data_IF_568013185346
#
_entry.id   IF_568013185346
#
_cell.length_a   1.000
_cell.length_b   1.000
_cell.length_c   1.000
_cell.angle_alpha   90.00
_cell.angle_beta   90.00
_cell.angle_gamma   90.00
#
_symmetry.space_group_name_H-M   'P 1'
#
loop_
_entity.id
_entity.type
_entity.pdbx_description
1 polymer ?
#
# COMPACT_ATOMS: atom_id res chain seq x y z
N UNK A 1 -13.71 0.40 -3.60
CA UNK A 1 -13.00 1.23 -3.53
C UNK A 1 -12.14 0.77 -2.08
N UNK A 2 -10.82 0.56 -1.93
CA UNK A 2 -9.81 0.08 -1.12
C UNK A 2 -8.59 0.91 -0.90
N UNK A 3 -8.67 0.95 0.48
CA UNK A 3 -7.50 1.99 0.62
C UNK A 3 -6.11 0.85 0.49
N UNK A 4 -4.96 2.04 -0.40
CA UNK A 4 -4.09 0.62 -0.84
C UNK A 4 -2.35 1.69 -0.20
N UNK A 5 -1.56 0.86 0.70
CA UNK A 5 -0.66 1.04 1.10
C UNK A 5 0.89 1.22 0.33
N UNK A 6 1.22 1.87 -0.03
CA UNK A 6 2.45 1.81 -0.81
C UNK A 6 3.50 0.18 -0.76
N UNK A 7 3.65 -0.24 0.07
CA UNK A 7 3.64 -1.70 -0.03
C UNK A 7 3.13 -2.50 -1.03
N UNK A 8 1.49 -2.32 -0.86
CA UNK A 8 0.80 -2.83 -1.70
C UNK A 8 1.28 -2.68 -3.06
N UNK A 9 1.11 -1.29 -3.36
CA UNK A 9 1.22 -0.98 -4.81
C UNK A 9 2.55 -1.19 -5.48
N UNK A 10 3.49 -1.57 -4.75
CA UNK A 10 4.84 -1.42 -5.48
C UNK A 10 4.81 -2.64 -6.65
N UNK A 11 4.23 -3.69 -5.71
CA UNK A 11 4.29 -5.28 -6.65
C UNK A 11 3.80 -4.99 -7.76
N UNK A 12 2.75 -4.31 -8.15
CA UNK A 12 2.54 -3.51 -9.43
C UNK A 12 3.31 -2.68 -10.35
N UNK A 13 4.25 -2.38 -9.94
CA UNK A 13 5.28 -1.49 -10.74
C UNK A 13 6.54 -2.32 -11.22
N UNK A 14 6.70 -2.97 -10.12
CA UNK A 14 7.99 -3.54 -10.09
C UNK A 14 7.82 -5.52 -9.69
N UNK A 15 7.80 -6.32 -10.47
CA UNK A 15 7.44 -7.66 -10.01
C UNK A 15 8.06 -8.21 -9.17
N UNK A 16 7.75 -8.41 -8.41
CA UNK A 16 7.87 -9.42 -6.96
C UNK A 16 6.89 -10.44 -6.53
N UNK A 17 7.21 -11.31 -5.89
CA UNK A 17 6.66 -12.60 -5.35
C UNK A 17 4.96 -12.65 -4.70
N UNK A 18 4.33 -10.75 -4.68
CA UNK A 18 2.94 -10.97 -4.60
C UNK A 18 2.31 -9.86 -5.42
N UNK A 19 3.16 -9.72 -6.76
CA UNK A 19 2.67 -9.16 -8.37
C UNK A 19 1.20 -9.67 -8.39
N UNK A 20 0.78 -11.34 -8.45
CA UNK A 20 0.13 -11.87 -9.19
C UNK A 20 -1.21 -11.72 -8.18
N UNK A 21 -1.18 -11.44 -6.76
CA UNK A 21 -1.79 -11.85 -6.05
C UNK A 21 -2.42 -10.11 -5.86
N UNK A 22 -1.69 -8.95 -5.87
CA UNK A 22 -1.75 -7.35 -5.84
C UNK A 22 -2.62 -7.10 -7.25
N UNK A 23 -2.16 -8.05 -8.83
CA UNK A 23 -3.23 -7.76 -9.84
C UNK A 23 -4.42 -8.22 -9.59
N UNK A 24 -4.66 -9.16 -8.76
CA UNK A 24 -6.00 -9.92 -8.41
C UNK A 24 -6.92 -9.09 -7.81
N UNK A 25 -6.01 -8.68 -6.99
CA UNK A 25 -7.25 -7.54 -5.95
C UNK A 25 -7.29 -6.36 -6.26
N UNK A 26 -6.54 -6.22 -7.46
CA UNK A 26 -6.87 -4.65 -7.75
C UNK A 26 -8.30 -5.14 -9.46
N UNK A 27 -7.95 -6.36 -9.64
CA UNK A 27 -9.42 -6.66 -10.39
C UNK A 27 -10.04 -6.74 -9.92
N UNK A 28 -10.61 -7.31 -8.67
CA UNK A 28 -11.68 -7.19 -7.98
C UNK A 28 -12.52 -6.20 -7.41
N UNK A 29 -11.49 -4.88 -7.08
CA UNK A 29 -12.52 -4.09 -6.74
C UNK A 29 -11.13 -2.70 -7.39
N UNK A 30 -11.08 -1.89 -8.52
CA UNK A 30 -10.43 -1.53 -9.08
C UNK A 30 -10.14 0.13 -8.40
N UNK A 31 -11.06 1.24 -7.33
CA UNK A 31 -10.91 1.64 -7.07
C UNK A 31 -9.99 1.97 -5.84
N UNK A 32 -9.04 2.41 -6.13
CA UNK A 32 -7.56 3.04 -5.10
C UNK A 32 -7.29 3.97 -4.81
N UNK A 33 -7.23 4.35 -3.45
CA UNK A 33 -7.49 5.42 -2.83
C UNK A 33 -6.37 4.89 -1.90
N UNK A 34 -4.91 6.00 -2.23
CA UNK A 34 -3.76 6.38 -0.98
C UNK A 34 -3.31 7.73 -0.82
N UNK A 35 -2.60 7.37 -0.04
CA UNK A 35 -2.22 8.97 0.67
C UNK A 35 -1.26 9.57 -0.58
N UNK A 36 -1.21 10.89 -0.44
CA UNK A 36 -0.11 11.96 -1.74
C UNK A 36 0.88 11.60 -1.83
N UNK A 37 1.87 11.18 -0.60
CA UNK A 37 3.16 10.78 -0.26
C UNK A 37 3.52 9.45 -0.94
N UNK A 38 2.36 8.59 -1.22
CA UNK A 38 2.63 6.97 -1.74
C UNK A 38 3.75 7.35 -3.39
N UNK A 39 2.88 7.97 -4.17
CA UNK A 39 3.94 8.64 -5.09
C UNK A 39 5.34 8.81 -5.08
N UNK A 40 5.79 9.27 -4.27
CA UNK A 40 7.02 9.66 -3.45
C UNK A 40 7.67 8.34 -2.88
N UNK A 41 7.09 7.16 -2.01
CA UNK A 41 7.60 6.51 -1.42
C UNK A 41 8.01 4.99 -2.83
N UNK A 42 6.85 5.14 -3.67
CA UNK A 42 7.13 4.27 -4.84
C UNK A 42 8.37 4.50 -5.61
N UNK A 43 8.31 5.62 -6.40
CA UNK A 43 9.45 6.16 -6.72
C UNK A 43 10.89 6.16 -5.97
N UNK A 44 10.83 6.29 -4.73
CA UNK A 44 11.96 5.66 -3.83
C UNK A 44 12.24 4.09 -3.69
N UNK A 45 11.36 3.63 -4.09
CA UNK A 45 11.51 2.07 -4.10
C UNK A 45 12.09 2.04 -5.82
N UNK A 46 11.52 2.35 -6.59
CA UNK A 46 12.22 2.36 -8.22
C UNK A 46 13.60 2.85 -8.15
N UNK A 47 14.13 4.07 -7.30
CA UNK A 47 15.44 4.22 -7.15
C UNK A 47 16.19 3.52 -6.62
N UNK A 48 15.79 2.77 -5.41
CA UNK A 48 16.85 1.75 -5.07
C UNK A 48 16.85 0.89 -5.51
N UNK A 49 16.04 0.22 -6.59
CA UNK A 49 15.77 -0.85 -7.16
C UNK A 49 16.83 -0.54 -8.42
N UNK A 50 16.87 0.65 -8.81
CA UNK A 50 18.27 1.29 -10.02
C UNK A 50 19.39 1.19 -9.31
N UNK A 51 19.61 1.50 -7.54
CA UNK A 51 21.15 1.49 -7.13
C UNK A 51 21.42 0.62 -7.11
N UNK A 52 20.54 -0.77 -6.72
CA UNK A 52 20.94 -2.19 -6.66
C UNK A 52 21.73 -2.83 -7.84
N UNK A 53 21.27 -1.76 -8.77
CA UNK A 53 21.58 -2.92 -10.45
C UNK A 53 20.40 -3.86 -10.69
N UNK A 54 19.42 -3.90 -10.18
CA UNK A 54 18.42 -4.88 -10.65
C UNK A 54 17.30 -4.12 -11.35
N UNK A 55 17.06 -2.83 -11.37
CA UNK A 55 16.67 -2.13 -12.72
C UNK A 55 18.01 -1.23 -13.45
N UNK A 56 17.44 -1.37 -14.95
CA UNK A 56 18.39 -0.39 -15.61
C UNK A 56 17.55 0.85 -15.73
N UNK A 57 18.45 1.84 -16.74
CA UNK A 57 18.36 3.00 -16.90
C UNK A 57 17.05 3.34 -17.67
N UNK A 58 17.02 2.70 -18.71
CA UNK A 58 15.70 2.15 -19.80
C UNK A 58 14.66 1.66 -18.73
N UNK A 59 14.36 0.96 -18.08
CA UNK A 59 13.30 0.49 -17.79
C UNK A 59 12.88 1.44 -16.04
N UNK A 60 13.88 1.99 -15.39
CA UNK A 60 13.09 2.99 -14.88
C UNK A 60 12.55 4.06 -15.44
N UNK A 61 13.37 4.43 -16.84
CA UNK A 61 11.84 5.54 -17.11
C UNK A 61 10.50 4.68 -17.77
N UNK A 62 10.42 3.88 -18.26
CA UNK A 62 9.22 2.85 -18.18
C UNK A 62 8.66 2.83 -16.67
N UNK A 63 8.86 2.51 -15.41
CA UNK A 63 8.43 2.26 -14.25
C UNK A 63 8.04 3.46 -13.96
N UNK A 64 8.92 4.52 -13.90
CA UNK A 64 8.47 6.04 -13.52
C UNK A 64 7.18 6.60 -14.41
N UNK A 65 7.22 6.02 -15.79
CA UNK A 65 5.64 6.51 -17.10
C UNK A 65 4.74 5.84 -16.48
N UNK A 66 5.06 4.17 -16.15
CA UNK A 66 4.03 3.59 -15.47
C UNK A 66 3.53 4.10 -14.10
N UNK A 67 4.01 4.15 -13.47
CA UNK A 67 3.83 4.85 -11.74
C UNK A 67 2.48 5.93 -12.52
N UNK A 68 3.40 7.44 -13.30
CA UNK A 68 2.60 8.24 -13.27
C UNK A 68 1.32 7.95 -13.81
N UNK A 69 0.78 7.58 -14.63
CA UNK A 69 0.03 6.61 -15.55
C UNK A 69 -0.84 5.65 -14.72
N UNK A 70 -0.70 5.47 -13.60
CA UNK A 70 -1.52 4.37 -12.15
C UNK A 70 -2.17 5.57 -11.69
N UNK A 71 -1.21 6.53 -11.17
CA UNK A 71 -1.41 7.83 -10.18
C UNK A 71 -2.19 8.51 -11.07
N UNK A 72 -2.76 8.70 -12.32
CA UNK A 72 -4.02 9.35 -12.69
C UNK A 72 -5.21 8.65 -12.68
N UNK A 73 -5.01 7.44 -12.18
CA UNK A 73 -6.29 7.14 -11.83
C UNK A 73 -6.94 6.27 -10.59
N UNK A 74 -5.99 6.91 -9.64
CA UNK A 74 -6.22 6.50 -8.18
C UNK A 74 -6.51 8.40 -7.52
N UNK A 75 -7.30 7.93 -6.02
CA UNK A 75 -7.42 9.15 -5.36
C UNK A 75 -6.66 9.05 -4.62
N UNK A 76 -6.33 10.82 -4.05
CA UNK A 76 -5.36 10.65 -3.08
C UNK A 76 -6.13 11.67 -1.87
N UNK A 77 -5.53 11.22 -0.58
CA UNK A 77 -5.46 11.87 0.57
C UNK A 77 -4.45 12.99 0.38
N UNK A 78 -4.80 14.05 0.44
CA UNK A 78 -3.94 15.49 0.33
C UNK A 78 -3.75 16.28 1.59
N UNK A 79 -4.94 15.96 2.71
CA UNK A 79 -5.00 16.80 3.65
C UNK A 79 -4.04 16.32 4.89
N UNK A 80 -2.77 16.88 4.44
CA UNK A 80 -1.21 16.46 5.15
C UNK A 80 -1.36 16.65 6.75
N UNK A 81 -2.04 17.95 7.19
CA UNK A 81 -2.73 18.77 8.38
C UNK A 81 -3.16 17.44 9.45
N UNK A 82 -4.01 17.06 9.11
CA UNK A 82 -5.40 15.83 9.45
C UNK A 82 -4.33 14.51 9.30
N UNK A 83 -3.56 14.38 8.36
CA UNK A 83 -2.12 12.86 8.51
C UNK A 83 -1.53 12.98 9.13
N UNK A 84 -1.15 14.35 9.59
CA UNK A 84 0.12 14.62 10.72
C UNK A 84 -0.91 13.93 11.90
N UNK A 85 -1.32 14.70 11.93
CA UNK A 85 -2.23 14.77 13.38
C UNK A 85 -2.50 13.17 13.79
N UNK A 86 -3.31 12.48 12.84
CA UNK A 86 -3.87 11.23 13.03
C UNK A 86 -2.55 10.34 13.27
N UNK A 87 -1.34 10.77 12.63
CA UNK A 87 -0.24 9.76 12.75
C UNK A 87 0.42 10.17 14.01
N UNK A 88 0.97 11.55 14.32
CA UNK A 88 1.71 11.14 16.48
C UNK A 88 0.29 11.07 16.94
N UNK A 89 -1.08 10.76 16.54
CA UNK A 89 -1.78 9.87 17.86
C UNK A 89 -1.22 8.32 17.94
N UNK A 90 -1.15 7.75 16.10
CA UNK A 90 -0.82 6.35 16.27
C UNK A 90 0.21 6.43 16.32
N UNK A 91 1.40 7.04 16.36
CA UNK A 91 3.21 6.43 16.99
C UNK A 91 3.10 6.67 18.27
N UNK A 92 2.12 7.13 19.29
CA UNK A 92 1.71 7.20 20.72
C UNK A 92 1.37 5.40 21.33
N UNK A 93 0.61 4.98 20.23
CA UNK A 93 -0.10 3.64 20.45
C UNK A 93 0.56 2.37 19.67
N UNK A 94 1.17 2.85 19.05
CA UNK A 94 2.15 1.82 17.59
C UNK A 94 2.99 1.85 18.00
N UNK A 95 3.84 0.47 17.45
CA UNK A 95 5.09 0.50 17.32
C UNK A 95 5.34 0.73 15.62
N UNK A 96 5.36 1.90 14.77
CA UNK A 96 5.22 2.03 13.72
C UNK A 96 6.18 3.17 13.28
N UNK A 97 6.78 3.06 12.44
CA UNK A 97 7.84 4.06 11.15
C UNK A 97 6.68 5.33 11.01
N UNK A 98 7.47 6.61 10.92
CA UNK A 98 6.90 7.85 10.27
C UNK A 98 5.38 7.78 9.24
N UNK A 99 6.50 7.26 8.35
CA UNK A 99 5.85 6.85 6.91
C UNK A 99 4.55 5.57 7.26
N UNK A 100 5.10 4.73 7.74
CA UNK A 100 3.68 3.75 8.00
C UNK A 100 2.63 4.31 8.72
N UNK A 101 2.78 5.47 9.88
CA UNK A 101 1.71 5.92 10.27
C UNK A 101 1.02 6.40 10.03
N UNK A 102 1.66 7.88 8.86
CA UNK A 102 0.98 8.12 7.68
C UNK A 102 0.37 7.84 6.77
N UNK A 103 0.76 6.70 6.63
CA UNK A 103 -0.56 5.97 5.86
C UNK A 103 -1.74 5.40 6.27
N UNK A 104 -1.61 4.62 7.97
CA UNK A 104 -2.68 4.41 8.42
C UNK A 104 -3.52 5.41 8.90
N UNK A 105 -2.80 6.65 8.81
CA UNK A 105 -3.70 7.85 9.24
C UNK A 105 -4.07 8.42 8.26
N UNK A 106 -3.60 8.58 6.96
CA UNK A 106 -4.51 9.11 5.44
C UNK A 106 -5.89 7.95 5.51
N UNK A 107 -5.50 6.78 5.83
CA UNK A 107 -6.74 5.46 5.41
C UNK A 107 -7.75 5.64 6.85
N UNK A 108 -7.56 6.57 7.91
CA UNK A 108 -8.28 6.67 8.75
C UNK A 108 -9.41 7.84 8.42
N UNK A 109 -8.75 9.35 8.22
CA UNK A 109 -9.49 10.27 7.04
C UNK A 109 -10.16 9.66 6.14
N UNK A 110 -10.27 8.58 5.18
CA UNK A 110 -11.09 8.71 4.19
C UNK A 110 -12.41 7.35 5.17
N UNK A 111 -11.30 6.84 5.54
CA UNK A 111 -12.93 5.64 6.36
C UNK A 111 -13.57 6.68 7.08
N UNK A 112 -13.82 8.09 7.80
CA UNK A 112 -14.58 8.16 8.19
C UNK A 112 -15.65 9.71 7.23
N UNK A 113 -14.99 9.47 6.36
CA UNK A 113 -16.39 9.75 4.74
C UNK A 113 -17.21 8.63 3.90
N UNK A 114 -16.18 7.21 4.37
CA UNK A 114 -16.64 6.28 3.46
C UNK A 114 -18.01 5.59 4.41
N UNK A 115 -19.47 5.25 3.57
CA UNK A 115 -20.28 4.32 4.86
C UNK A 115 -20.21 2.80 4.73
N UNK A 116 -19.26 2.17 3.87
CA UNK A 116 -19.67 0.76 3.51
C UNK A 116 -18.24 0.04 4.42
N UNK A 117 -17.94 -1.34 4.38
CA UNK A 117 -16.77 -1.54 4.85
C UNK A 117 -16.20 -1.24 3.90
N UNK A 118 -14.60 -0.93 4.48
CA UNK A 118 -13.18 -0.31 3.87
C UNK A 118 -11.95 -0.92 4.06
N UNK A 119 -11.44 -1.49 2.92
CA UNK A 119 -10.35 -2.38 3.29
C UNK A 119 -9.06 -2.02 2.97
N UNK A 120 -8.19 -2.04 3.92
CA UNK A 120 -6.89 -1.85 4.10
C UNK A 120 -6.04 -2.76 3.41
N UNK A 121 -5.25 -2.17 2.26
CA UNK A 121 -4.64 -3.08 1.62
C UNK A 121 -2.84 -2.63 1.58
N UNK A 122 -2.45 -3.73 2.66
CA UNK A 122 -1.15 -4.16 2.98
C UNK A 122 -0.34 -4.90 3.11
N UNK A 123 1.04 -4.92 2.71
CA UNK A 123 1.97 -6.33 2.63
C UNK A 123 3.34 -5.52 3.33
N UNK A 124 3.08 -4.68 4.18
CA UNK A 124 3.69 -4.57 5.68
C UNK A 124 3.39 -5.10 6.82
N UNK A 125 3.68 -6.36 7.43
CA UNK A 125 3.02 -6.98 8.41
C UNK A 125 2.91 -6.41 9.71
N UNK A 126 3.70 -5.12 10.05
CA UNK A 126 3.69 -4.47 11.44
C UNK A 126 2.74 -3.45 10.55
N UNK A 127 2.30 -2.63 10.06
CA UNK A 127 1.33 -2.07 9.73
C UNK A 127 0.01 -2.61 9.19
N UNK A 128 -0.20 -3.45 8.77
CA UNK A 128 -0.90 -4.70 8.52
C UNK A 128 -1.59 -4.22 10.09
N UNK A 129 -0.66 -5.24 11.16
CA UNK A 129 -1.25 -5.30 12.36
C UNK A 129 -1.94 -4.16 13.14
N UNK A 130 -1.14 -3.05 12.73
CA UNK A 130 -1.49 -1.65 13.71
C UNK A 130 -3.22 -1.46 12.58
N UNK A 131 -3.23 -1.75 11.87
CA UNK A 131 -4.42 -1.03 11.02
C UNK A 131 -5.79 -2.06 11.56
N UNK A 132 -5.25 -3.36 11.86
CA UNK A 132 -6.36 -4.36 12.50
C UNK A 132 -6.92 -4.12 13.97
N UNK A 133 -5.83 -3.41 14.39
CA UNK A 133 -5.93 -3.45 15.85
C UNK A 133 -6.63 -1.03 16.06
N UNK A 134 -6.67 -0.61 15.19
CA UNK A 134 -8.04 0.63 14.45
C UNK A 134 -8.91 0.54 14.23
N UNK A 135 -9.05 -1.12 13.67
CA UNK A 135 -10.36 -1.63 13.53
C UNK A 135 -10.25 -1.73 11.43
N UNK A 136 -9.66 -1.87 11.32
CA UNK A 136 -9.47 -2.24 9.33
C UNK A 136 -9.91 -3.37 9.26
N UNK A 137 -10.51 -3.50 8.37
CA UNK A 137 -10.33 -5.04 7.32
C UNK A 137 -8.89 -4.75 6.17
N UNK A 138 -8.04 -5.78 7.13
CA UNK A 138 -6.92 -6.10 6.35
C UNK A 138 -6.82 -6.98 5.00
N UNK A 139 -5.90 -6.79 4.11
CA UNK A 139 -6.17 -7.77 3.06
C UNK A 139 -4.41 -7.63 2.67
N UNK A 140 -3.85 -8.60 2.57
CA UNK A 140 -4.40 -9.76 2.62
C UNK A 140 -4.84 -10.18 4.09
N UNK A 141 -5.72 -11.11 4.10
CA UNK A 141 -5.73 -11.45 5.69
C UNK A 141 -4.72 -12.66 6.09
N UNK A 142 -4.01 -12.02 7.20
CA UNK A 142 -2.91 -12.59 7.79
C UNK A 142 -3.07 -14.48 8.37
N UNK A 143 -4.37 -14.57 8.35
CA UNK A 143 -4.68 -15.76 8.95
C UNK A 143 -4.98 -16.65 8.06
N UNK A 144 -5.12 -15.99 6.86
CA UNK A 144 -5.30 -17.13 5.04
C UNK A 144 -3.92 -17.44 4.64
N UNK A 145 -3.40 -18.62 4.75
CA UNK A 145 -1.99 -19.14 4.52
C UNK A 145 -1.93 -18.32 2.68
N UNK A 146 -0.70 -18.01 2.04
CA UNK A 146 -0.47 -17.71 1.34
C UNK A 146 -1.35 -18.56 -0.09
N UNK A 147 -1.55 -18.03 -0.81
CA UNK A 147 -2.18 -18.69 -2.02
C UNK A 147 -1.04 -19.46 -3.17
N UNK A 148 0.11 -19.73 -2.67
CA UNK A 148 1.47 -20.68 -3.51
C UNK A 148 1.46 -21.75 -2.47
N UNK A 149 1.64 -21.69 -1.01
CA UNK A 149 1.37 -23.14 -0.76
C UNK A 149 0.17 -24.28 -0.91
N UNK A 150 0.53 -24.50 -1.44
CA UNK A 150 -0.19 -26.19 -2.22
C UNK A 150 0.87 -26.99 -1.10
N UNK A 151 0.11 -27.80 -0.14
CA UNK A 151 0.61 -29.21 0.27
C UNK A 151 1.19 -29.97 -0.88
N UNK A 152 2.61 -30.22 -0.79
CA UNK A 152 3.23 -31.32 -1.78
C UNK A 152 2.72 -32.92 -1.17
N UNK A 153 1.61 -33.11 -1.36
CA UNK A 153 1.25 -34.47 -1.16
C UNK A 153 2.75 -35.48 -1.18
N UNK A 154 2.69 -36.09 0.21
CA UNK A 154 3.64 -36.87 0.14
C UNK A 154 2.54 -38.39 -0.33
#
# INVERSE_FOLDING_TARGET
>A
MRYWDASALAPLLVAEDRTDDARAWLRQEPGVVTWAWTRVELTSAVERRVREGVVTRSQRRELIDRLTAFAEAWDEVSDMLAVRMRALSLLGRHALRAADAAQLGAAMLVREHVQSPFAFVCLDARLAAAAELEGFDVMPDPTLPDAGEQPTGG
#
